data_IF_206468887423
#
_entry.id   IF_206468887423
#
_cell.length_a   1.000
_cell.length_b   1.000
_cell.length_c   1.000
_cell.angle_alpha   90.00
_cell.angle_beta   90.00
_cell.angle_gamma   90.00
#
_symmetry.space_group_name_H-M   'P 1'
#
loop_
_entity.id
_entity.type
_entity.pdbx_description
1 polymer ?
#
# COMPACT_ATOMS: atom_id res chain seq x y z
N UNK A 1 46.52 -35.64 -22.63
CA UNK A 1 45.89 -36.67 -22.93
C UNK A 1 44.43 -36.69 -22.22
N UNK A 2 43.45 -36.40 -23.37
CA UNK A 2 42.39 -36.34 -23.34
C UNK A 2 41.39 -37.73 -22.82
N UNK A 3 40.61 -37.33 -22.08
CA UNK A 3 39.17 -38.03 -22.41
C UNK A 3 37.90 -37.17 -22.23
N UNK A 4 37.29 -36.93 -22.78
CA UNK A 4 35.47 -36.48 -23.37
C UNK A 4 35.05 -37.78 -22.43
N UNK A 5 33.34 -37.54 -21.95
CA UNK A 5 32.60 -38.08 -22.15
C UNK A 5 31.39 -37.43 -21.78
N UNK A 6 31.01 -37.06 -23.17
CA UNK A 6 29.51 -36.73 -22.97
C UNK A 6 28.59 -38.36 -23.37
N UNK A 7 27.42 -38.21 -22.88
CA UNK A 7 26.51 -39.09 -23.84
C UNK A 7 24.95 -39.25 -22.24
N UNK A 8 23.69 -38.95 -22.57
CA UNK A 8 22.37 -38.75 -23.53
C UNK A 8 21.42 -38.39 -23.51
N UNK A 9 20.87 -37.58 -23.95
CA UNK A 9 19.66 -37.26 -24.34
C UNK A 9 18.39 -38.76 -24.15
N UNK A 10 17.34 -39.25 -23.62
CA UNK A 10 16.58 -39.70 -24.33
C UNK A 10 14.68 -38.93 -23.72
N UNK A 11 14.21 -38.82 -24.73
CA UNK A 11 12.73 -38.40 -24.00
C UNK A 11 11.99 -39.54 -24.14
N UNK A 12 11.32 -39.90 -23.44
CA UNK A 12 9.38 -40.37 -23.53
C UNK A 12 8.56 -39.45 -23.32
N UNK A 13 7.73 -39.22 -24.02
CA UNK A 13 6.27 -38.79 -24.04
C UNK A 13 5.25 -39.89 -23.23
N UNK A 14 4.29 -39.29 -22.74
CA UNK A 14 3.30 -39.61 -22.68
C UNK A 14 2.04 -38.72 -22.54
N UNK A 15 0.90 -38.67 -23.46
CA UNK A 15 -0.17 -38.49 -23.97
C UNK A 15 -1.22 -38.76 -22.42
N UNK A 16 -2.42 -37.71 -22.33
CA UNK A 16 -4.15 -37.81 -22.43
C UNK A 16 -4.20 -36.76 -20.99
N UNK A 17 -5.30 -36.27 -20.90
CA UNK A 17 -5.99 -35.94 -22.21
C UNK A 17 -7.00 -34.49 -21.44
N UNK A 18 -7.94 -34.39 -23.10
CA UNK A 18 -8.75 -33.26 -22.78
C UNK A 18 -10.13 -33.51 -21.92
N UNK A 19 -11.17 -32.71 -21.34
CA UNK A 19 -12.09 -32.45 -20.72
C UNK A 19 -12.54 -31.82 -19.43
N UNK A 20 -13.15 -30.78 -19.19
CA UNK A 20 -14.26 -30.51 -19.45
C UNK A 20 -15.22 -29.81 -18.44
N UNK A 21 -15.42 -28.55 -18.49
CA UNK A 21 -16.32 -28.09 -17.64
C UNK A 21 -17.67 -28.85 -16.70
N UNK A 22 -17.65 -28.95 -15.44
CA UNK A 22 -18.88 -28.45 -14.70
C UNK A 22 -18.93 -27.76 -13.57
N UNK A 23 -19.82 -26.69 -13.78
CA UNK A 23 -19.90 -25.66 -12.78
C UNK A 23 -21.75 -26.65 -12.56
N UNK A 24 -21.75 -27.19 -11.43
CA UNK A 24 -22.81 -27.05 -10.42
C UNK A 24 -23.17 -27.04 -9.37
N UNK A 25 -23.58 -26.90 -8.63
CA UNK A 25 -23.78 -27.04 -6.57
C UNK A 25 -23.73 -28.22 -6.03
N UNK A 26 -23.21 -27.93 -4.85
CA UNK A 26 -24.23 -28.51 -3.58
C UNK A 26 -23.35 -28.33 -2.63
N UNK A 27 -23.86 -27.16 -1.80
CA UNK A 27 -23.20 -27.47 -0.10
C UNK A 27 -22.96 -28.74 0.70
N UNK A 28 -21.80 -28.97 1.42
CA UNK A 28 -21.58 -29.66 2.66
C UNK A 28 -21.22 -28.93 3.57
N UNK A 29 -21.72 -28.84 4.73
CA UNK A 29 -21.20 -27.89 5.87
C UNK A 29 -20.35 -29.35 6.38
N UNK A 30 -19.04 -28.91 6.39
CA UNK A 30 -18.24 -29.71 7.34
C UNK A 30 -18.25 -28.53 9.17
N UNK A 31 -17.95 -29.36 10.08
CA UNK A 31 -17.27 -28.58 11.22
C UNK A 31 -16.10 -29.66 11.13
N UNK A 32 -14.85 -28.90 11.18
CA UNK A 32 -13.47 -29.18 11.65
C UNK A 32 -13.14 -27.98 12.28
N UNK A 33 -12.43 -28.41 13.73
CA UNK A 33 -11.83 -26.64 14.34
C UNK A 33 -10.46 -27.43 13.73
N UNK A 34 -9.63 -26.90 12.92
CA UNK A 34 -8.14 -26.51 12.75
C UNK A 34 -7.56 -25.48 13.18
N UNK A 35 -7.05 -25.11 14.55
CA UNK A 35 -6.20 -24.52 15.13
C UNK A 35 -6.33 -23.71 13.97
N UNK A 36 -6.13 -22.06 14.54
CA UNK A 36 -5.87 -20.83 13.73
C UNK A 36 -3.99 -21.28 14.07
N UNK A 37 -2.65 -21.85 13.41
CA UNK A 37 -1.91 -21.43 13.86
C UNK A 37 -1.45 -19.97 14.00
N UNK A 38 -0.91 -19.44 15.02
CA UNK A 38 -0.74 -17.89 14.92
C UNK A 38 0.66 -17.16 13.89
N UNK A 39 1.23 -18.56 13.35
CA UNK A 39 2.66 -18.05 12.37
C UNK A 39 2.38 -18.41 11.02
N UNK A 40 1.61 -17.06 10.50
CA UNK A 40 1.69 -16.82 9.30
C UNK A 40 2.98 -16.38 9.33
N UNK A 41 4.52 -17.02 8.87
CA UNK A 41 5.30 -16.34 8.47
C UNK A 41 4.93 -15.46 7.24
N UNK A 42 5.13 -13.83 7.25
CA UNK A 42 4.34 -12.93 7.12
C UNK A 42 6.26 -13.30 5.62
N UNK A 43 5.33 -13.65 4.30
CA UNK A 43 5.96 -13.25 2.96
C UNK A 43 5.82 -11.81 2.90
N UNK A 44 5.92 -10.78 3.51
CA UNK A 44 5.29 -9.64 3.48
C UNK A 44 6.66 -8.62 2.25
N UNK A 45 7.53 -9.11 1.66
CA UNK A 45 8.57 -8.84 1.11
C UNK A 45 8.31 -7.47 0.09
N UNK A 46 7.46 -6.87 -0.51
CA UNK A 46 7.34 -6.23 -1.45
C UNK A 46 5.56 -5.75 -1.63
N UNK A 47 4.96 -6.07 -1.14
CA UNK A 47 3.36 -5.21 -1.06
C UNK A 47 3.32 -3.52 -1.05
N UNK A 48 2.77 -3.15 -1.91
CA UNK A 48 2.69 -1.74 -2.35
C UNK A 48 1.43 -1.07 -0.98
N UNK A 49 1.80 0.05 -0.54
CA UNK A 49 0.90 0.58 0.28
C UNK A 49 -0.45 0.55 0.09
N UNK A 50 -1.84 -0.24 0.48
CA UNK A 50 -2.88 0.30 -0.19
C UNK A 50 -3.82 2.18 -0.45
N UNK A 51 -2.74 2.80 0.65
CA UNK A 51 -3.02 4.04 1.05
C UNK A 51 -1.94 4.92 0.07
N UNK A 52 -0.72 4.88 -0.02
CA UNK A 52 0.45 5.89 -0.74
C UNK A 52 1.05 5.13 -1.85
N UNK A 53 0.69 4.12 -2.05
CA UNK A 53 1.06 3.58 -3.33
C UNK A 53 2.37 2.73 -3.70
N UNK A 54 3.26 3.36 -2.63
CA UNK A 54 4.80 2.50 -2.63
C UNK A 54 4.63 1.51 -1.42
N UNK A 55 6.04 0.81 -2.31
CA UNK A 55 6.95 -0.22 -1.34
C UNK A 55 8.18 0.07 -1.30
N UNK A 56 8.61 -0.15 -0.30
CA UNK A 56 8.27 -0.47 0.87
C UNK A 56 7.34 0.89 1.20
N UNK A 57 6.16 0.48 1.90
CA UNK A 57 5.30 2.10 2.64
C UNK A 57 6.07 3.31 3.21
N UNK A 58 6.53 4.62 2.64
CA UNK A 58 7.24 5.52 2.92
C UNK A 58 6.64 5.96 4.39
N UNK A 59 5.29 5.73 5.36
CA UNK A 59 4.77 6.27 5.87
C UNK A 59 4.93 4.80 7.30
N UNK A 60 5.68 4.13 7.13
CA UNK A 60 5.83 2.84 8.35
C UNK A 60 6.41 2.60 9.15
N UNK A 61 7.50 3.30 9.04
CA UNK A 61 8.17 3.50 10.14
C UNK A 61 9.44 4.37 10.44
N UNK A 62 10.07 5.22 11.05
CA UNK A 62 10.51 6.10 11.69
C UNK A 62 12.25 6.00 10.86
N UNK A 63 12.38 4.72 10.34
CA UNK A 63 13.57 3.96 9.70
C UNK A 63 12.87 4.46 8.47
N UNK A 64 12.30 4.58 7.80
CA UNK A 64 11.67 4.94 6.49
C UNK A 64 11.79 6.69 6.50
N UNK A 65 11.98 7.21 7.45
CA UNK A 65 11.48 8.83 7.32
C UNK A 65 11.95 9.39 8.87
N UNK A 66 13.38 8.94 8.63
CA UNK A 66 14.09 9.68 10.32
C UNK A 66 13.86 11.59 10.03
N UNK A 67 13.78 12.25 9.31
CA UNK A 67 13.24 13.73 9.17
C UNK A 67 11.69 14.31 9.71
N UNK A 68 10.81 12.96 10.56
CA UNK A 68 9.87 13.64 10.88
C UNK A 68 10.14 13.49 12.19
N UNK A 69 10.74 13.10 12.76
CA UNK A 69 11.34 13.07 14.14
C UNK A 69 10.60 12.51 15.51
N UNK A 70 10.79 12.67 16.51
CA UNK A 70 9.96 11.69 17.66
C UNK A 70 8.97 12.05 17.81
N UNK A 71 8.24 13.22 17.49
CA UNK A 71 6.66 13.64 17.82
C UNK A 71 6.44 14.67 19.12
N UNK A 72 5.70 15.18 19.64
CA UNK A 72 5.51 16.27 20.28
C UNK A 72 4.14 16.12 21.24
N UNK A 73 4.18 16.39 22.25
CA UNK A 73 2.75 16.64 22.84
C UNK A 73 2.16 17.42 22.21
N UNK A 74 0.66 17.11 22.16
CA UNK A 74 -0.41 17.93 21.65
C UNK A 74 -0.32 19.10 22.04
N UNK A 75 0.06 19.82 21.15
CA UNK A 75 0.22 21.38 20.38
C UNK A 75 -0.26 22.03 19.00
N UNK A 76 -0.59 23.60 19.15
CA UNK A 76 -1.20 24.23 18.46
C UNK A 76 -0.05 23.77 17.40
N UNK A 77 1.41 24.47 17.71
CA UNK A 77 1.98 24.57 16.60
C UNK A 77 2.37 23.66 16.02
N UNK A 78 2.23 22.26 16.34
CA UNK A 78 2.34 21.03 15.50
C UNK A 78 1.39 21.06 14.43
N UNK A 79 0.24 22.29 13.93
CA UNK A 79 0.43 22.17 12.44
C UNK A 79 0.64 22.82 11.02
N UNK A 80 2.08 23.39 12.24
CA UNK A 80 2.94 24.01 10.45
C UNK A 80 4.21 23.04 10.71
N UNK A 81 4.47 21.80 11.56
CA UNK A 81 5.31 20.72 11.69
C UNK A 81 4.48 19.69 10.65
N UNK A 82 3.23 19.40 10.73
CA UNK A 82 2.49 18.54 9.87
C UNK A 82 2.49 18.71 8.52
N UNK A 83 2.67 20.52 8.62
CA UNK A 83 1.92 20.93 7.34
C UNK A 83 3.79 20.64 5.89
N UNK A 84 5.03 21.13 6.97
CA UNK A 84 6.34 20.99 6.16
C UNK A 84 6.48 19.09 6.31
N UNK A 85 5.83 17.78 6.73
CA UNK A 85 5.84 17.00 6.85
C UNK A 85 4.67 16.38 5.66
N UNK A 86 4.02 16.99 5.33
CA UNK A 86 2.88 16.91 3.92
C UNK A 86 3.54 17.13 2.80
N UNK A 87 3.66 18.28 3.20
CA UNK A 87 4.92 19.32 1.91
C UNK A 87 5.87 17.53 1.46
N UNK A 88 6.87 17.66 2.24
CA UNK A 88 7.79 16.11 1.80
C UNK A 88 6.96 15.12 1.19
N UNK A 89 6.45 14.45 1.89
CA UNK A 89 5.47 13.55 1.32
C UNK A 89 4.90 13.24 -0.31
N UNK A 90 4.49 14.32 -0.31
CA UNK A 90 4.02 15.13 -1.74
C UNK A 90 5.27 14.79 -2.53
N UNK A 91 6.18 16.09 -2.27
CA UNK A 91 7.31 15.61 -2.93
C UNK A 91 7.84 14.19 -3.71
N UNK A 92 7.38 13.36 -2.53
CA UNK A 92 8.40 12.10 -2.54
C UNK A 92 7.08 11.24 -3.78
N UNK A 93 6.28 11.58 -3.50
CA UNK A 93 4.97 10.69 -4.44
C UNK A 93 4.81 11.77 -5.68
N UNK A 94 5.55 12.56 -5.94
CA UNK A 94 5.63 13.37 -7.59
C UNK A 94 6.67 12.99 -7.65
N UNK A 95 7.86 13.25 -6.96
CA UNK A 95 9.20 12.26 -7.66
C UNK A 95 8.99 10.97 -8.17
N UNK A 96 8.11 10.13 -7.36
CA UNK A 96 8.06 8.46 -7.55
C UNK A 96 6.90 8.61 -9.04
N UNK A 97 6.10 9.62 -9.29
CA UNK A 97 4.89 9.32 -10.31
C UNK A 97 3.49 9.11 -9.76
N UNK A 98 3.20 8.70 -8.39
CA UNK A 98 1.87 8.05 -8.23
C UNK A 98 0.76 9.17 -8.07
N UNK A 99 1.41 10.57 -8.53
CA UNK A 99 -0.09 10.96 -8.91
C UNK A 99 -0.39 11.21 -9.78
N UNK A 100 0.41 10.59 -11.09
CA UNK A 100 -0.39 10.51 -12.19
C UNK A 100 -0.28 8.98 -12.21
N UNK A 101 -0.45 7.85 -11.91
CA UNK A 101 -0.88 6.56 -11.72
C UNK A 101 -2.49 6.57 -11.86
N UNK A 102 -2.86 5.64 -12.07
CA UNK A 102 -4.05 5.37 -13.12
C UNK A 102 -5.23 4.86 -11.25
N UNK A 103 -4.25 4.26 -10.53
CA UNK A 103 -4.52 3.40 -8.97
C UNK A 103 -4.91 4.94 -8.24
N UNK A 104 -4.04 5.98 -8.35
CA UNK A 104 -4.53 7.02 -7.78
C UNK A 104 -5.21 8.16 -8.34
N UNK A 105 -5.40 8.23 -9.54
CA UNK A 105 -7.00 8.97 -10.24
C UNK A 105 -8.11 8.39 -9.87
N UNK A 106 -8.22 7.37 -9.94
CA UNK A 106 -9.33 6.48 -9.49
C UNK A 106 -9.88 6.50 -8.19
N UNK A 107 -8.97 6.70 -7.46
CA UNK A 107 -9.25 6.80 -6.05
C UNK A 107 -9.71 8.59 -5.73
N UNK A 108 -9.00 9.42 -6.26
CA UNK A 108 -8.93 10.54 -6.41
C UNK A 108 -10.29 10.93 -6.46
N UNK A 109 -11.01 10.49 -7.98
CA UNK A 109 -12.41 10.62 -8.71
C UNK A 109 -13.70 9.95 -8.16
N UNK A 110 -13.45 8.81 -7.10
CA UNK A 110 -13.97 8.20 -6.16
C UNK A 110 -13.93 9.20 -4.87
N UNK A 111 -13.36 9.76 -4.35
CA UNK A 111 -13.15 10.55 -3.09
C UNK A 111 -13.79 11.98 -3.27
N UNK A 112 -13.77 12.54 -4.51
CA UNK A 112 -14.53 13.90 -4.88
C UNK A 112 -15.85 13.81 -5.40
N UNK A 113 -16.15 12.77 -5.52
CA UNK A 113 -17.93 12.22 -6.06
C UNK A 113 -17.70 12.82 -7.63
N UNK A 114 -16.37 12.44 -7.97
CA UNK A 114 -16.92 12.91 -9.83
C UNK A 114 -15.11 12.90 -10.59
N UNK A 115 -15.13 13.09 -11.95
CA UNK A 115 -14.15 13.45 -12.41
C UNK A 115 -13.48 14.56 -12.60
N UNK A 116 -14.14 15.67 -12.17
CA UNK A 116 -14.12 16.88 -12.09
C UNK A 116 -12.74 16.89 -10.96
N UNK A 117 -12.88 16.06 -10.11
CA UNK A 117 -11.97 16.63 -9.25
C UNK A 117 -10.62 15.83 -9.28
N UNK A 118 -10.27 14.76 -10.15
CA UNK A 118 -8.91 14.66 -10.96
C UNK A 118 -8.30 15.95 -11.74
N UNK A 119 -9.17 16.91 -12.34
CA UNK A 119 -8.53 18.03 -12.72
C UNK A 119 -7.82 19.17 -11.60
N UNK A 120 -8.28 18.92 -10.35
CA UNK A 120 -7.87 19.69 -9.44
C UNK A 120 -6.57 19.81 -8.82
N UNK A 121 -6.37 20.65 -9.01
CA UNK A 121 -4.63 21.24 -8.92
C UNK A 121 -3.88 20.60 -7.35
N UNK A 122 -4.85 20.44 -6.24
CA UNK A 122 -4.45 20.08 -5.07
C UNK A 122 -4.41 18.30 -4.86
N UNK A 123 -3.45 17.55 -4.32
CA UNK A 123 -3.28 16.30 -4.24
C UNK A 123 -3.60 16.01 -2.98
N UNK A 124 -4.52 14.98 -2.73
CA UNK A 124 -5.44 14.15 -1.48
C UNK A 124 -3.67 13.22 -1.32
N UNK A 125 -3.72 13.70 0.02
CA UNK A 125 -2.37 13.22 1.07
C UNK A 125 -3.10 11.83 1.63
N UNK A 126 -2.51 10.53 1.34
CA UNK A 126 -3.29 9.27 2.00
C UNK A 126 -3.01 9.16 3.35
N UNK A 127 -4.17 8.57 4.07
CA UNK A 127 -4.56 8.13 5.08
C UNK A 127 -2.77 7.78 5.81
N UNK A 128 -2.18 6.47 5.30
CA UNK A 128 -0.58 6.09 6.13
C UNK A 128 -0.10 7.55 6.94
N UNK A 129 -0.21 8.65 5.58
CA UNK A 129 1.09 9.55 5.85
C UNK A 129 -0.15 10.82 6.90
N UNK A 130 -0.87 11.14 6.72
CA UNK A 130 -2.16 11.63 7.72
C UNK A 130 -2.19 10.91 9.37
N UNK A 131 -1.95 9.89 9.37
CA UNK A 131 -1.98 8.85 10.50
C UNK A 131 -0.70 9.29 11.53
N UNK A 132 0.32 9.01 10.42
CA UNK A 132 1.98 9.26 11.04
C UNK A 132 2.11 10.37 11.51
N UNK A 133 2.01 11.14 10.54
CA UNK A 133 2.00 12.74 11.29
C UNK A 133 1.02 13.48 12.07
N UNK A 134 -0.22 12.99 12.11
CA UNK A 134 -1.23 12.92 13.48
C UNK A 134 -0.72 12.51 14.68
N UNK A 135 -0.28 10.97 14.68
CA UNK A 135 -0.44 10.39 15.70
C UNK A 135 1.17 11.20 16.39
N UNK A 136 1.94 11.38 15.47
CA UNK A 136 3.91 12.33 16.26
C UNK A 136 3.06 13.29 16.36
N UNK A 137 2.15 14.60 15.82
CA UNK A 137 1.89 15.63 16.36
C UNK A 137 0.73 16.12 16.17
N UNK A 138 -0.17 15.67 17.07
CA UNK A 138 -1.00 15.67 17.95
C UNK A 138 -1.68 17.06 18.05
N UNK A 139 -3.26 17.34 17.28
CA UNK A 139 -3.63 18.81 18.11
C UNK A 139 -4.45 18.49 19.50
N UNK A 140 -4.35 19.39 19.81
CA UNK A 140 -5.11 19.61 21.12
C UNK A 140 -6.33 19.16 20.93
N UNK A 141 -6.95 18.77 22.14
CA UNK A 141 -8.44 17.97 22.65
C UNK A 141 -9.22 18.75 21.64
N UNK A 142 -9.31 19.97 21.91
CA UNK A 142 -10.37 21.22 21.20
C UNK A 142 -10.12 21.25 20.11
N UNK A 143 -9.39 21.09 19.52
CA UNK A 143 -8.96 21.43 18.21
C UNK A 143 -8.84 20.63 17.13
N UNK A 144 -10.30 20.48 16.77
CA UNK A 144 -10.80 19.54 15.43
C UNK A 144 -9.41 19.62 14.20
N UNK A 145 -8.90 18.25 13.59
CA UNK A 145 -8.57 18.54 12.29
C UNK A 145 -8.69 19.00 11.06
N UNK A 146 -8.63 19.97 10.26
CA UNK A 146 -9.08 20.27 9.49
C UNK A 146 -8.93 19.76 8.22
N UNK A 147 -10.18 19.09 7.44
CA UNK A 147 -10.10 17.97 6.35
C UNK A 147 -9.35 19.04 4.66
N UNK A 148 -9.21 18.14 4.04
CA UNK A 148 -8.40 18.71 2.71
C UNK A 148 -9.83 19.62 1.91
N UNK A 149 -8.88 20.60 1.74
CA UNK A 149 -9.20 22.15 1.33
C UNK A 149 -9.15 22.34 -0.07
N UNK A 150 -10.40 22.02 -0.92
CA UNK A 150 -10.17 21.61 -2.75
C UNK A 150 -10.38 22.99 -3.08
N UNK A 151 -9.91 24.47 -2.90
CA UNK A 151 -9.81 25.59 -3.24
C UNK A 151 -8.56 26.14 -2.28
#
# INVERSE_FOLDING_TARGET
MATRMEMKLSTVKRFTGYAGRNCDSQDSIRPDGGDRDPNHGDDNGNEKCPFCLIAPCEAVSNESAPWIGEGQQPSVENSGIRKEIYKRFGKIMDNLGVWYTEDYLDRKKNIGGGEWIVYHRREIMPDCVLDLARSKYPNPKDITYIGHQWE
#
